data_IF_686179535291
#
_entry.id   IF_686179535291
#
_cell.length_a   1.000
_cell.length_b   1.000
_cell.length_c   1.000
_cell.angle_alpha   90.00
_cell.angle_beta   90.00
_cell.angle_gamma   90.00
#
_symmetry.space_group_name_H-M   'P 1'
#
loop_
_entity.id
_entity.type
_entity.pdbx_description
1 polymer ?
#
# COMPACT_ATOMS: atom_id res chain seq x y z
N UNK A 1 17.62 -26.90 -4.78
CA UNK A 1 16.40 -26.78 -4.43
C UNK A 1 16.43 -24.98 -4.31
N UNK A 2 15.30 -24.64 -4.54
CA UNK A 2 15.06 -23.15 -4.43
C UNK A 2 14.16 -22.53 -3.46
N UNK A 3 14.84 -22.07 -2.67
CA UNK A 3 14.55 -21.31 -1.44
C UNK A 3 14.66 -20.03 -1.33
N UNK A 4 13.40 -18.99 -0.92
CA UNK A 4 13.45 -18.25 -0.39
C UNK A 4 14.92 -17.69 0.58
N UNK A 5 15.28 -16.77 0.27
CA UNK A 5 16.50 -16.71 0.55
C UNK A 5 16.58 -15.19 1.95
N UNK A 6 15.67 -14.45 1.77
CA UNK A 6 15.39 -13.77 2.35
C UNK A 6 14.53 -12.40 1.77
N UNK A 7 13.48 -12.15 2.84
CA UNK A 7 12.46 -11.07 2.79
C UNK A 7 12.58 -9.72 3.36
N UNK A 8 12.27 -8.74 2.71
CA UNK A 8 12.29 -7.75 3.72
C UNK A 8 11.23 -6.51 3.81
N UNK A 9 11.22 -5.77 4.74
CA UNK A 9 10.28 -4.67 5.04
C UNK A 9 10.69 -3.45 5.27
N UNK A 10 11.04 -2.36 4.46
CA UNK A 10 11.43 -1.28 4.74
C UNK A 10 12.77 -1.36 4.37
N UNK A 11 13.56 -1.98 3.85
CA UNK A 11 14.84 -2.31 4.09
C UNK A 11 15.41 -3.57 5.40
N UNK A 12 14.19 -3.79 5.84
CA UNK A 12 14.66 -4.38 7.16
C UNK A 12 14.44 -6.22 6.85
N UNK A 13 15.58 -6.78 6.94
CA UNK A 13 14.88 -8.38 6.88
C UNK A 13 14.10 -8.98 7.90
N UNK A 14 13.01 -9.79 7.79
CA UNK A 14 11.97 -10.17 8.11
C UNK A 14 12.11 -11.62 8.53
N UNK A 15 12.09 -12.28 9.88
CA UNK A 15 12.32 -13.62 10.58
C UNK A 15 11.20 -14.55 9.91
N UNK A 16 11.71 -15.48 9.61
CA UNK A 16 10.89 -16.75 8.94
C UNK A 16 10.08 -18.07 9.95
N UNK A 17 10.86 -17.54 11.03
CA UNK A 17 11.14 -18.10 12.63
C UNK A 17 9.37 -18.57 12.39
N UNK A 18 8.57 -19.82 12.77
CA UNK A 18 6.93 -19.82 13.21
C UNK A 18 6.98 -19.28 14.71
N UNK A 19 7.87 -19.62 15.24
CA UNK A 19 7.86 -18.85 16.83
C UNK A 19 7.72 -17.65 16.63
N UNK A 20 8.11 -16.29 15.68
CA UNK A 20 7.90 -15.18 15.38
C UNK A 20 6.47 -14.93 15.29
N UNK A 21 5.76 -14.13 16.16
CA UNK A 21 4.30 -13.55 15.71
C UNK A 21 3.92 -11.99 15.57
N UNK A 22 5.23 -11.48 15.21
CA UNK A 22 5.22 -9.83 14.47
C UNK A 22 4.58 -10.10 13.62
N UNK A 23 3.63 -8.76 13.32
CA UNK A 23 2.40 -8.92 12.38
C UNK A 23 2.97 -7.02 11.77
N UNK A 24 2.88 -7.36 10.53
CA UNK A 24 3.43 -6.49 9.46
C UNK A 24 1.91 -5.68 8.72
N UNK A 25 1.69 -4.52 9.34
CA UNK A 25 0.79 -3.91 8.66
C UNK A 25 1.23 -3.58 7.53
N UNK A 26 0.05 -3.86 6.10
CA UNK A 26 0.50 -3.29 4.75
C UNK A 26 -0.86 -2.50 4.35
N UNK A 27 -0.35 -1.41 3.87
CA UNK A 27 -1.72 -1.00 3.12
C UNK A 27 -1.30 -1.15 1.49
N UNK A 28 -2.35 -1.44 0.99
CA UNK A 28 -2.26 -1.77 -0.96
C UNK A 28 -3.42 -1.36 -0.95
N UNK A 29 -4.18 -0.91 -2.52
CA UNK A 29 -5.12 -0.90 -3.04
C UNK A 29 -5.97 -2.47 -3.07
N UNK A 30 -7.18 -2.51 -3.06
CA UNK A 30 -7.74 -3.50 -2.63
C UNK A 30 -7.70 -4.89 -3.70
N UNK A 31 -7.53 -4.48 -4.68
CA UNK A 31 -6.81 -5.10 -6.36
C UNK A 31 -5.50 -6.05 -6.05
N UNK A 32 -4.54 -4.92 -5.60
CA UNK A 32 -3.55 -5.62 -5.13
C UNK A 32 -3.23 -6.00 -3.65
N UNK A 33 -3.90 -6.38 -2.94
CA UNK A 33 -4.37 -7.28 -1.60
C UNK A 33 -5.43 -8.38 -1.96
N UNK A 34 -5.77 -8.72 -3.18
CA UNK A 34 -7.13 -9.45 -3.34
C UNK A 34 -5.56 -10.56 -4.41
N UNK A 35 -4.39 -10.42 -4.77
CA UNK A 35 -3.33 -11.44 -4.69
C UNK A 35 -2.71 -11.93 -4.14
N UNK A 36 -2.87 -11.20 -3.00
CA UNK A 36 -2.11 -11.88 -1.89
C UNK A 36 -2.03 -13.45 -1.60
N UNK A 37 -3.42 -14.15 -2.11
CA UNK A 37 -3.84 -15.50 -1.50
C UNK A 37 -3.09 -16.51 -2.77
N UNK A 38 -2.79 -15.51 -3.66
CA UNK A 38 -2.09 -16.28 -5.08
C UNK A 38 -0.56 -16.05 -4.76
N UNK A 39 0.17 -15.56 -3.94
CA UNK A 39 1.50 -15.69 -3.77
C UNK A 39 1.87 -16.92 -3.87
N UNK A 40 1.09 -17.84 -3.07
CA UNK A 40 1.74 -19.32 -2.72
C UNK A 40 1.61 -19.65 -4.08
N UNK A 41 0.60 -20.35 -5.00
CA UNK A 41 0.63 -20.44 -6.18
C UNK A 41 1.39 -19.75 -6.89
N UNK A 42 1.72 -18.40 -7.17
CA UNK A 42 2.98 -17.90 -8.05
C UNK A 42 4.24 -18.13 -7.41
N UNK A 43 4.31 -18.30 -6.37
CA UNK A 43 5.73 -18.68 -5.43
C UNK A 43 6.01 -19.87 -6.02
N UNK A 44 4.85 -20.93 -6.52
CA UNK A 44 5.15 -22.66 -6.24
C UNK A 44 5.19 -23.45 -5.08
N UNK A 45 4.87 -22.61 -4.06
CA UNK A 45 4.23 -22.49 -2.83
C UNK A 45 5.99 -22.32 -1.94
N UNK A 46 6.57 -21.64 -2.27
CA UNK A 46 7.84 -21.31 -1.78
C UNK A 46 7.48 -19.88 -0.64
N UNK A 47 6.46 -19.33 -0.80
CA UNK A 47 6.14 -18.19 -0.28
C UNK A 47 4.48 -18.75 0.68
N UNK A 48 4.39 -18.56 1.90
CA UNK A 48 2.76 -18.52 1.86
C UNK A 48 2.54 -17.08 3.00
N UNK A 49 1.59 -16.29 2.52
CA UNK A 49 1.04 -15.01 2.72
C UNK A 49 0.18 -15.48 3.53
N UNK A 50 -0.78 -14.82 4.25
CA UNK A 50 -1.88 -15.38 4.95
C UNK A 50 -2.16 -13.50 5.93
N UNK A 51 -3.08 -13.01 4.89
CA UNK A 51 -3.70 -11.99 5.48
C UNK A 51 -4.41 -11.59 7.26
N UNK A 52 -4.09 -11.50 7.82
CA UNK A 52 -4.24 -11.29 9.14
C UNK A 52 -5.20 -10.07 9.43
N UNK A 53 -6.31 -9.63 10.91
CA UNK A 53 -6.08 -8.73 11.61
C UNK A 53 -4.93 -7.62 12.42
N UNK A 54 -5.20 -7.54 13.65
CA UNK A 54 -4.50 -6.88 14.45
C UNK A 54 -4.20 -7.78 15.60
N UNK A 55 -5.64 -8.56 15.58
CA UNK A 55 -5.17 -9.84 16.91
C UNK A 55 -4.91 -10.95 16.20
N UNK A 56 -3.94 -11.21 14.72
CA UNK A 56 -3.79 -12.11 13.96
C UNK A 56 -4.45 -13.06 13.64
N UNK A 57 -6.03 -12.90 13.55
CA UNK A 57 -6.87 -13.96 13.42
C UNK A 57 -6.69 -13.33 11.48
N UNK A 58 -6.95 -14.54 10.87
CA UNK A 58 -6.93 -14.77 9.34
C UNK A 58 -8.10 -13.83 8.82
N UNK A 59 -7.83 -13.21 7.77
CA UNK A 59 -9.32 -12.13 7.40
C UNK A 59 -9.17 -13.08 5.47
N UNK A 60 -10.42 -13.14 5.32
CA UNK A 60 -10.86 -13.23 3.72
C UNK A 60 -11.63 -11.96 3.02
N UNK A 61 -12.23 -11.38 3.90
CA UNK A 61 -13.27 -10.21 3.27
C UNK A 61 -12.50 -8.79 3.55
N UNK A 62 -11.49 -8.26 2.46
CA UNK A 62 -11.09 -7.36 2.57
C UNK A 62 -11.85 -5.42 3.07
N UNK A 63 -13.45 -5.77 3.05
CA UNK A 63 -14.16 -4.89 2.94
C UNK A 63 -14.58 -4.01 3.71
N UNK A 64 -14.26 -5.25 5.43
CA UNK A 64 -14.28 -4.61 6.59
C UNK A 64 -12.73 -3.96 7.31
N UNK A 65 -11.50 -4.21 6.69
CA UNK A 65 -10.34 -3.69 6.21
C UNK A 65 -9.68 -2.62 5.44
N UNK A 66 -11.00 -1.81 5.32
CA UNK A 66 -10.40 -0.02 4.64
C UNK A 66 -9.36 0.33 5.37
N UNK A 67 -8.54 1.54 5.35
CA UNK A 67 -8.21 2.64 6.29
C UNK A 67 -9.44 3.88 6.22
N UNK A 68 -9.24 4.33 7.16
CA UNK A 68 -10.52 5.28 7.58
C UNK A 68 -9.46 6.56 8.04
N UNK A 69 -9.72 7.34 7.05
CA UNK A 69 -8.91 8.96 6.52
C UNK A 69 -9.73 9.95 7.68
N UNK A 70 -11.04 9.52 8.28
CA UNK A 70 -11.35 10.58 9.43
C UNK A 70 -12.18 9.64 10.42
N UNK A 71 -11.53 9.61 11.32
CA UNK A 71 -12.12 8.94 11.96
C UNK A 71 -13.02 9.28 13.09
N UNK A 72 -13.52 10.67 12.86
CA UNK A 72 -14.36 11.56 13.90
C UNK A 72 -15.36 11.77 12.86
N UNK A 73 -15.68 11.14 11.84
CA UNK A 73 -16.94 11.19 10.86
C UNK A 73 -17.74 10.08 11.22
N UNK A 74 -19.08 10.10 11.76
CA UNK A 74 -19.63 8.74 11.39
C UNK A 74 -20.10 8.13 10.42
N UNK A 75 -19.48 6.65 10.11
CA UNK A 75 -18.73 5.65 9.43
C UNK A 75 -17.61 5.73 8.75
N UNK A 76 -17.10 4.67 8.05
CA UNK A 76 -15.97 4.60 7.17
C UNK A 76 -15.82 5.35 6.53
N UNK A 77 -14.66 6.41 6.42
CA UNK A 77 -14.41 7.20 5.44
C UNK A 77 -13.37 6.38 4.22
N UNK A 78 -13.68 5.74 3.42
CA UNK A 78 -13.04 4.97 2.61
C UNK A 78 -11.57 5.77 2.05
N UNK A 79 -10.36 5.29 2.27
CA UNK A 79 -9.09 6.05 1.93
C UNK A 79 -9.03 5.48 0.06
N UNK A 80 -9.73 6.38 -0.74
CA UNK A 80 -9.71 6.33 -1.87
C UNK A 80 -8.70 6.91 -2.87
N UNK A 81 -7.77 6.58 -4.16
CA UNK A 81 -6.56 6.75 -4.09
C UNK A 81 -6.59 8.37 -5.14
N UNK A 82 -8.28 8.13 -5.80
CA UNK A 82 -8.75 9.21 -7.12
C UNK A 82 -8.92 10.67 -5.95
N UNK A 83 -9.24 10.14 -4.95
CA UNK A 83 -9.66 11.71 -3.51
C UNK A 83 -8.43 11.67 -2.84
N UNK A 84 -7.13 11.04 -3.20
CA UNK A 84 -6.07 11.71 -2.63
C UNK A 84 -5.02 12.78 -3.94
N UNK A 85 -5.51 12.36 -4.71
CA UNK A 85 -4.88 12.28 -6.14
C UNK A 85 -5.32 14.18 -5.98
N UNK A 86 -6.75 13.90 -5.80
CA UNK A 86 -7.49 15.36 -5.86
C UNK A 86 -7.58 16.39 -4.94
N UNK A 87 -7.18 15.69 -3.71
CA UNK A 87 -6.59 16.60 -2.41
C UNK A 87 -5.34 17.28 -2.77
N UNK A 88 -4.49 16.37 -3.28
CA UNK A 88 -2.93 16.61 -3.77
C UNK A 88 -2.94 18.01 -4.72
N UNK A 89 -3.83 17.64 -5.90
CA UNK A 89 -3.66 18.65 -7.11
C UNK A 89 -4.38 19.87 -6.14
N UNK A 90 -5.25 20.00 -5.20
CA UNK A 90 -5.93 21.00 -4.56
C UNK A 90 -5.02 21.42 -3.53
N UNK A 91 -4.16 20.98 -3.30
CA UNK A 91 -3.11 21.71 -2.43
C UNK A 91 -2.20 22.76 -3.41
N UNK A 92 -1.90 22.45 -4.53
CA UNK A 92 -1.04 23.59 -5.74
C UNK A 92 -1.79 25.25 -5.52
N UNK A 93 -0.46 26.04 -6.11
CA UNK A 93 -0.70 27.09 -6.44
C UNK A 93 -1.76 27.73 -6.77
N UNK A 94 -2.80 28.55 -6.34
CA UNK A 94 -4.21 29.28 -7.03
C UNK A 94 -3.79 30.03 -7.48
N UNK A 95 -4.22 30.05 -9.12
CA UNK A 95 -4.31 31.35 -9.59
C UNK A 95 -5.24 32.76 -9.36
N UNK A 96 -4.99 33.49 -9.78
CA UNK A 96 -6.27 34.93 -9.44
C UNK A 96 -7.48 34.48 -9.39
N UNK A 97 -7.68 33.75 -9.63
CA UNK A 97 -9.60 33.06 -9.73
C UNK A 97 -9.84 32.20 -8.65
N UNK A 98 -8.90 31.71 -8.33
CA UNK A 98 -8.86 30.68 -7.05
C UNK A 98 -8.98 29.26 -6.99
N UNK A 99 -8.76 28.70 -8.06
CA UNK A 99 -8.23 27.60 -9.42
C UNK A 99 -6.69 27.25 -8.83
N UNK A 100 -6.31 25.93 -8.43
CA UNK A 100 -5.04 25.31 -8.32
C UNK A 100 -4.63 25.30 -9.78
N UNK A 101 -3.71 25.61 -10.23
CA UNK A 101 -2.34 25.38 -11.25
C UNK A 101 -1.96 24.25 -10.96
N UNK A 102 -1.56 23.58 -11.95
CA UNK A 102 -0.41 22.56 -12.07
C UNK A 102 1.21 23.58 -11.81
N UNK A 103 1.86 22.77 -11.21
CA UNK A 103 3.10 23.47 -11.31
C UNK A 103 3.84 23.36 -12.41
N UNK A 104 4.69 24.42 -12.89
CA UNK A 104 5.45 24.09 -14.11
C UNK A 104 6.37 23.08 -13.83
N UNK A 105 7.13 22.33 -12.76
CA UNK A 105 7.99 21.48 -12.71
C UNK A 105 7.26 20.35 -13.90
N UNK A 106 5.98 20.18 -13.64
CA UNK A 106 5.64 18.94 -14.50
C UNK A 106 5.44 18.91 -15.72
N UNK A 107 5.50 19.93 -16.47
CA UNK A 107 5.64 20.11 -17.77
C UNK A 107 7.25 19.98 -18.84
N UNK A 108 8.56 19.49 -17.73
CA UNK A 108 9.46 18.61 -17.75
C UNK A 108 9.39 17.34 -17.24
N UNK A 109 9.80 16.75 -18.04
CA UNK A 109 9.88 15.12 -17.70
C UNK A 109 11.16 15.10 -16.97
N UNK A 110 11.51 14.84 -15.75
CA UNK A 110 12.15 14.75 -15.10
C UNK A 110 12.52 12.86 -15.28
N UNK A 111 14.05 13.03 -14.97
CA UNK A 111 14.24 11.36 -15.89
C UNK A 111 14.08 10.55 -14.57
N UNK A 112 12.63 9.91 -14.60
CA UNK A 112 12.24 9.34 -13.22
C UNK A 112 11.70 9.13 -11.93
N UNK A 113 10.75 9.26 -11.70
CA UNK A 113 10.31 9.44 -10.49
C UNK A 113 10.11 8.13 -9.55
N UNK A 114 11.03 6.87 -10.12
CA UNK A 114 11.69 6.63 -9.48
C UNK A 114 13.08 5.85 -9.46
N UNK A 115 13.98 6.08 -8.71
CA UNK A 115 15.25 5.39 -8.81
C UNK A 115 15.42 4.15 -8.31
N UNK A 116 15.45 3.18 -9.48
CA UNK A 116 15.94 2.07 -9.54
C UNK A 116 17.23 2.13 -9.25
N UNK A 117 17.64 1.66 -8.15
CA UNK A 117 19.05 1.87 -7.66
C UNK A 117 20.11 0.35 -8.64
N UNK A 118 21.04 1.01 -9.46
CA UNK A 118 22.01 0.51 -9.90
C UNK A 118 22.56 -0.41 -9.30
#
# INVERSE_FOLDING_TARGET
MRKVQKIEINGKEISFSKKDKTLYSVAANIYLVSFMDRIKKLSYGLLKVVPKDENGKPVANFNHHLVDINAEKEGVQEAKEWVAMIEYIKSFEKNKEGVPVIPDIYKHVDDSIIDIAK
#
